data_IF_499154134693
#
_entry.id   IF_499154134693
#
_cell.length_a   1.000
_cell.length_b   1.000
_cell.length_c   1.000
_cell.angle_alpha   90.00
_cell.angle_beta   90.00
_cell.angle_gamma   90.00
#
_symmetry.space_group_name_H-M   'P 1'
#
loop_
_entity.id
_entity.type
_entity.pdbx_description
1 polymer ?
#
# COMPACT_ATOMS: atom_id res chain seq x y z
N UNK A 1 24.49 -31.47 -2.77
CA UNK A 1 24.75 -30.27 -3.77
C UNK A 1 25.05 -31.72 -5.05
N UNK A 2 23.93 -31.60 -5.92
CA UNK A 2 24.17 -32.29 -7.04
C UNK A 2 24.97 -32.02 -8.12
N UNK A 3 25.51 -30.59 -8.22
CA UNK A 3 26.05 -29.72 -9.15
C UNK A 3 25.57 -29.57 -10.41
N UNK A 4 26.05 -29.37 -11.65
CA UNK A 4 25.98 -29.56 -12.84
C UNK A 4 24.83 -30.83 -13.25
N UNK A 5 23.67 -30.44 -14.19
CA UNK A 5 22.91 -31.78 -14.26
C UNK A 5 21.45 -31.51 -13.41
N UNK A 6 20.46 -32.99 -13.79
CA UNK A 6 19.49 -32.95 -12.81
C UNK A 6 19.55 -33.76 -12.22
N UNK A 7 19.70 -33.53 -10.99
CA UNK A 7 19.93 -34.38 -9.70
C UNK A 7 18.99 -35.18 -8.83
N UNK A 8 18.86 -35.48 -7.72
CA UNK A 8 17.83 -35.90 -7.04
C UNK A 8 18.47 -36.05 -5.47
N UNK A 9 17.82 -35.41 -4.90
CA UNK A 9 19.08 -34.86 -3.85
C UNK A 9 17.82 -35.44 -2.35
N UNK A 10 18.44 -36.11 -1.04
CA UNK A 10 17.61 -36.79 -0.15
C UNK A 10 18.67 -36.57 0.71
N UNK A 11 18.71 -35.66 1.91
CA UNK A 11 19.36 -35.58 3.09
C UNK A 11 18.95 -36.56 4.17
N UNK A 12 17.47 -36.97 4.20
CA UNK A 12 17.23 -38.26 4.91
C UNK A 12 16.42 -37.63 6.39
N UNK A 13 17.08 -37.31 7.41
CA UNK A 13 16.66 -37.16 8.93
C UNK A 13 17.74 -35.93 9.29
N UNK A 14 17.37 -34.86 10.02
CA UNK A 14 18.46 -33.81 10.77
C UNK A 14 17.80 -32.61 9.83
N UNK A 15 18.65 -31.43 9.94
CA UNK A 15 18.73 -30.39 9.50
C UNK A 15 20.08 -30.70 7.98
N UNK A 16 19.10 -30.41 6.89
CA UNK A 16 20.11 -30.31 5.50
C UNK A 16 19.84 -29.32 4.73
N UNK A 17 20.68 -28.94 3.79
CA UNK A 17 21.05 -28.07 2.72
C UNK A 17 21.10 -28.75 1.49
N UNK A 18 20.14 -28.26 0.70
CA UNK A 18 20.07 -28.37 -0.56
C UNK A 18 20.84 -27.44 -1.62
N UNK A 19 21.51 -27.85 -2.60
CA UNK A 19 21.63 -26.33 -3.70
C UNK A 19 21.27 -27.03 -4.61
N UNK A 20 20.60 -25.63 -5.27
CA UNK A 20 19.69 -26.12 -6.94
C UNK A 20 20.26 -24.96 -8.06
N UNK A 21 20.93 -25.51 -8.80
CA UNK A 21 21.61 -25.37 -10.08
C UNK A 21 20.72 -25.31 -11.55
N UNK A 22 19.74 -26.24 -10.97
CA UNK A 22 19.46 -26.89 -12.37
C UNK A 22 17.82 -26.97 -12.69
N UNK A 23 17.24 -26.66 -13.28
CA UNK A 23 15.66 -27.14 -13.05
C UNK A 23 14.97 -28.51 -13.33
N UNK A 24 15.89 -29.00 -14.03
CA UNK A 24 15.98 -30.56 -13.46
C UNK A 24 15.98 -31.44 -11.86
N UNK A 25 16.56 -30.44 -10.87
CA UNK A 25 16.88 -31.27 -9.72
C UNK A 25 15.28 -31.46 -9.02
N UNK A 26 15.35 -32.49 -8.17
CA UNK A 26 14.57 -32.90 -7.22
C UNK A 26 14.95 -33.14 -5.98
N UNK A 27 14.53 -32.43 -5.07
CA UNK A 27 14.75 -32.33 -3.31
C UNK A 27 13.41 -33.47 -2.73
N UNK A 28 14.19 -34.49 -1.93
CA UNK A 28 13.10 -35.15 -1.17
C UNK A 28 13.61 -35.15 0.18
N UNK A 29 12.41 -34.39 0.58
CA UNK A 29 12.35 -34.02 2.67
C UNK A 29 11.45 -35.17 3.02
N UNK A 30 12.07 -35.97 3.42
CA UNK A 30 11.14 -37.00 4.64
C UNK A 30 11.23 -37.18 6.10
N UNK A 31 12.17 -35.98 6.59
CA UNK A 31 12.01 -35.15 7.72
C UNK A 31 10.79 -34.90 8.22
N UNK A 32 10.07 -35.11 9.07
CA UNK A 32 8.51 -34.60 9.72
C UNK A 32 8.66 -33.34 11.32
N UNK A 33 10.34 -34.13 11.37
CA UNK A 33 10.19 -33.20 13.27
C UNK A 33 10.30 -31.79 12.64
N UNK A 34 9.27 -31.28 13.41
CA UNK A 34 9.39 -29.64 13.72
C UNK A 34 10.12 -28.91 14.06
N UNK A 35 11.68 -29.77 14.43
CA UNK A 35 12.73 -29.06 15.01
C UNK A 35 13.93 -29.55 14.21
N UNK A 36 13.25 -30.20 12.98
CA UNK A 36 14.08 -29.84 11.93
C UNK A 36 14.15 -29.06 10.64
N UNK A 37 15.05 -28.10 10.54
CA UNK A 37 15.04 -26.63 9.66
C UNK A 37 15.73 -27.17 8.15
N UNK A 38 15.27 -27.50 7.31
CA UNK A 38 15.74 -27.85 6.30
C UNK A 38 16.08 -26.55 5.05
N UNK A 39 17.20 -26.39 4.36
CA UNK A 39 17.50 -24.97 3.56
C UNK A 39 17.50 -25.09 2.21
N UNK A 40 17.19 -25.06 1.23
CA UNK A 40 17.74 -24.47 0.21
C UNK A 40 17.91 -23.15 -0.54
N UNK A 41 19.18 -23.46 -1.26
CA UNK A 41 20.26 -22.51 -1.89
C UNK A 41 20.02 -22.73 -3.26
N UNK A 42 19.46 -21.89 -3.96
CA UNK A 42 19.10 -22.11 -5.56
C UNK A 42 19.59 -20.81 -6.64
N UNK A 43 20.24 -21.03 -7.48
CA UNK A 43 20.49 -20.12 -8.29
C UNK A 43 19.78 -20.31 -9.19
N UNK A 44 18.71 -20.05 -9.07
CA UNK A 44 17.68 -20.29 -9.82
C UNK A 44 16.11 -19.91 -9.95
N UNK A 45 15.21 -19.78 -10.34
CA UNK A 45 13.62 -19.55 -9.22
C UNK A 45 13.01 -20.85 -8.59
N UNK A 46 12.53 -21.00 -7.50
CA UNK A 46 12.02 -22.35 -7.10
C UNK A 46 11.52 -22.43 -6.01
N UNK A 47 10.40 -23.43 -6.18
CA UNK A 47 9.33 -23.75 -5.22
C UNK A 47 10.11 -24.91 -4.36
N UNK A 48 9.40 -24.32 -2.63
CA UNK A 48 10.19 -25.05 -1.81
C UNK A 48 8.56 -26.35 -2.33
N UNK A 49 9.06 -27.36 -1.86
CA UNK A 49 8.84 -29.25 -1.46
C UNK A 49 7.81 -29.42 -0.47
N UNK A 50 7.44 -30.29 -0.03
CA UNK A 50 7.17 -30.44 1.36
C UNK A 50 8.24 -30.37 2.59
N UNK A 51 7.99 -30.17 3.80
CA UNK A 51 9.26 -30.42 5.15
C UNK A 51 10.44 -29.43 4.62
N UNK A 52 9.99 -28.39 3.61
CA UNK A 52 10.92 -27.28 3.82
C UNK A 52 10.51 -25.81 4.01
N UNK A 53 11.28 -25.48 5.16
CA UNK A 53 11.29 -24.33 5.80
C UNK A 53 12.15 -22.91 4.86
N UNK A 54 13.85 -23.23 4.80
CA UNK A 54 14.29 -21.90 4.24
C UNK A 54 14.07 -22.32 2.77
N UNK A 55 14.34 -21.08 2.01
CA UNK A 55 14.46 -21.08 0.72
C UNK A 55 15.71 -19.51 0.74
N UNK A 56 16.76 -19.70 0.33
CA UNK A 56 17.70 -18.61 -0.24
C UNK A 56 17.98 -18.66 -1.68
N UNK A 57 17.58 -17.31 -2.36
CA UNK A 57 18.33 -17.28 -4.19
C UNK A 57 19.41 -16.53 -4.02
N UNK A 58 20.61 -17.03 -4.77
CA UNK A 58 22.04 -16.89 -5.05
C UNK A 58 22.50 -16.16 -6.42
N UNK A 59 23.24 -15.92 -6.54
CA UNK A 59 23.73 -15.08 -7.82
C UNK A 59 22.33 -13.86 -7.93
N UNK A 60 22.68 -13.28 -8.74
CA UNK A 60 22.34 -11.62 -9.23
C UNK A 60 21.58 -11.56 -10.05
N UNK A 61 20.46 -12.82 -11.12
CA UNK A 61 19.52 -12.71 -11.89
C UNK A 61 18.02 -12.68 -11.02
N UNK A 62 17.37 -12.00 -11.79
CA UNK A 62 15.76 -12.02 -11.74
C UNK A 62 15.19 -13.24 -10.95
N UNK A 63 15.48 -13.42 -10.16
CA UNK A 63 14.64 -15.25 -9.46
C UNK A 63 13.15 -15.20 -8.64
N UNK A 64 12.83 -16.33 -8.71
CA UNK A 64 11.40 -16.01 -8.05
C UNK A 64 11.77 -17.40 -6.69
N UNK A 65 11.21 -16.90 -5.69
CA UNK A 65 11.08 -18.00 -4.36
C UNK A 65 9.62 -17.78 -4.17
N UNK A 66 9.24 -18.97 -4.07
CA UNK A 66 7.69 -19.81 -3.67
C UNK A 66 8.34 -20.77 -2.58
N UNK A 67 7.25 -20.51 -1.47
CA UNK A 67 7.67 -21.40 -0.06
C UNK A 67 6.42 -22.34 -0.68
N UNK A 68 5.92 -23.21 0.89
CA UNK A 68 4.50 -24.15 0.95
C UNK A 68 3.33 -23.46 2.03
N UNK A 69 3.12 -24.72 2.56
CA UNK A 69 1.90 -24.42 3.70
C UNK A 69 2.39 -24.20 4.96
N UNK A 70 3.59 -24.39 4.91
CA UNK A 70 4.33 -24.71 6.35
C UNK A 70 5.18 -22.68 6.53
N UNK A 71 5.06 -22.07 7.36
CA UNK A 71 5.72 -21.03 7.79
C UNK A 71 7.65 -21.11 7.28
N UNK A 72 7.68 -20.53 6.35
CA UNK A 72 9.05 -19.92 5.56
C UNK A 72 9.62 -19.09 5.54
N UNK A 73 10.72 -18.91 5.53
CA UNK A 73 11.70 -18.38 5.08
C UNK A 73 12.39 -18.05 3.87
N UNK A 74 11.85 -17.14 3.56
CA UNK A 74 12.58 -16.59 2.08
C UNK A 74 13.36 -15.72 1.87
N UNK A 75 14.43 -15.83 1.30
CA UNK A 75 15.59 -14.88 1.42
C UNK A 75 16.16 -14.73 -0.28
N UNK A 76 15.72 -13.30 -1.20
CA UNK A 76 16.04 -12.84 -2.24
C UNK A 76 17.40 -12.90 -2.69
N UNK A 77 17.27 -12.06 -3.23
CA UNK A 77 19.16 -11.78 -3.82
C UNK A 77 19.41 -10.58 -4.37
N UNK A 78 19.93 -9.78 -5.07
CA UNK A 78 20.15 -8.35 -5.77
C UNK A 78 19.23 -8.30 -6.99
N UNK A 79 18.87 -8.95 -7.44
CA UNK A 79 17.73 -8.82 -8.39
C UNK A 79 16.26 -8.79 -8.07
N UNK A 80 15.20 -8.27 -8.67
CA UNK A 80 14.25 -7.85 -8.29
C UNK A 80 13.55 -9.25 -8.32
N UNK A 81 12.89 -9.65 -6.96
CA UNK A 81 12.44 -11.17 -6.89
C UNK A 81 11.00 -11.01 -6.58
N UNK A 82 10.75 -11.84 -7.09
CA UNK A 82 8.70 -12.39 -6.49
C UNK A 82 9.29 -13.12 -5.32
N UNK A 83 8.75 -12.65 -4.23
CA UNK A 83 8.45 -13.88 -2.71
C UNK A 83 7.21 -14.19 -2.59
N UNK A 84 6.44 -15.27 -2.53
CA UNK A 84 5.77 -15.94 -2.29
C UNK A 84 5.55 -16.84 -1.08
N UNK A 85 5.40 -16.49 0.13
CA UNK A 85 5.22 -17.64 1.40
C UNK A 85 4.71 -18.60 1.21
N UNK A 86 3.47 -18.78 0.18
CA UNK A 86 2.58 -19.05 0.37
C UNK A 86 1.38 -19.46 1.73
N UNK A 87 0.49 -20.35 2.06
CA UNK A 87 -0.40 -19.73 2.95
C UNK A 87 0.18 -19.77 4.69
N UNK A 88 1.19 -19.63 5.05
CA UNK A 88 1.99 -20.09 5.91
C UNK A 88 2.08 -19.18 6.63
N UNK A 89 2.40 -18.95 7.94
CA UNK A 89 2.72 -17.43 8.64
C UNK A 89 4.19 -17.30 7.90
N UNK A 90 5.15 -16.68 7.39
CA UNK A 90 6.06 -16.33 6.37
C UNK A 90 6.65 -15.22 6.45
N UNK A 91 8.48 -15.41 6.45
CA UNK A 91 8.98 -14.35 6.53
C UNK A 91 9.85 -14.16 5.05
N UNK A 92 9.44 -13.10 4.74
CA UNK A 92 10.24 -12.76 3.13
C UNK A 92 11.08 -11.44 3.31
N UNK A 93 12.32 -11.16 2.87
CA UNK A 93 13.51 -10.68 2.46
C UNK A 93 13.38 -10.50 1.31
N UNK A 94 13.56 -9.63 0.19
CA UNK A 94 14.19 -9.43 -1.03
C UNK A 94 15.52 -8.90 -1.59
N UNK A 95 15.54 -8.05 -0.81
CA UNK A 95 17.23 -7.79 -0.61
C UNK A 95 16.95 -6.44 -1.10
N UNK A 96 18.09 -6.18 -2.47
CA UNK A 96 18.15 -4.97 -3.32
C UNK A 96 17.68 -5.50 -4.56
N UNK A 97 16.95 -4.52 -5.24
CA UNK A 97 16.48 -4.30 -6.55
C UNK A 97 15.01 -4.17 -6.27
N UNK A 98 14.20 -4.04 -6.95
CA UNK A 98 12.36 -3.91 -7.27
C UNK A 98 11.84 -5.04 -6.89
N UNK A 99 11.29 -5.37 -5.33
CA UNK A 99 10.67 -7.15 -5.10
C UNK A 99 9.70 -6.80 -4.78
N UNK A 100 9.10 -7.66 -5.33
CA UNK A 100 7.55 -8.04 -4.93
C UNK A 100 7.27 -9.10 -3.85
N UNK A 101 6.24 -9.17 -2.86
CA UNK A 101 5.80 -9.66 -1.58
C UNK A 101 4.90 -9.99 -2.00
N UNK A 102 4.02 -11.48 -1.98
CA UNK A 102 2.82 -12.14 -2.24
C UNK A 102 2.33 -12.14 -0.35
N UNK A 103 1.61 -11.45 -0.10
CA UNK A 103 0.81 -11.80 1.23
C UNK A 103 -0.67 -12.52 1.07
N UNK A 104 -0.84 -13.32 1.81
CA UNK A 104 -2.39 -13.92 1.49
C UNK A 104 -2.34 -14.19 3.31
N UNK A 105 -1.60 -14.20 4.04
CA UNK A 105 -1.26 -14.45 5.67
C UNK A 105 -1.20 -13.00 5.98
N UNK A 106 -1.98 -12.99 7.65
CA UNK A 106 -1.77 -11.57 8.21
C UNK A 106 -0.43 -11.74 9.20
N UNK A 107 -0.24 -13.12 9.49
CA UNK A 107 0.56 -13.25 10.13
C UNK A 107 2.19 -13.28 9.37
N UNK A 108 2.13 -13.00 7.58
CA UNK A 108 3.22 -12.91 7.60
C UNK A 108 4.30 -11.52 7.71
N UNK A 109 4.96 -12.04 7.59
CA UNK A 109 6.44 -10.19 7.96
C UNK A 109 7.41 -10.09 6.73
N UNK A 110 7.23 -9.39 6.15
CA UNK A 110 8.16 -8.41 4.83
C UNK A 110 9.39 -8.03 5.66
N UNK A 111 10.87 -8.24 5.44
CA UNK A 111 11.63 -7.08 5.66
C UNK A 111 12.20 -6.63 5.05
N UNK A 112 12.28 -5.27 4.41
CA UNK A 112 12.89 -4.69 3.60
C UNK A 112 13.99 -4.22 4.07
N UNK A 113 15.44 -3.58 3.64
CA UNK A 113 16.35 -3.02 4.30
C UNK A 113 17.12 -2.18 3.39
N UNK A 114 16.59 -2.39 2.37
CA UNK A 114 17.52 -0.74 1.23
C UNK A 114 16.91 0.10 1.52
N UNK A 115 17.09 1.40 1.28
CA UNK A 115 16.85 2.56 1.57
C UNK A 115 16.97 3.39 0.24
N UNK A 116 17.52 2.72 -0.65
CA UNK A 116 17.73 3.52 -2.20
C UNK A 116 16.51 3.66 -2.73
N UNK A 117 15.98 5.01 -2.97
CA UNK A 117 14.82 5.43 -3.61
C UNK A 117 14.91 5.37 -5.08
N UNK A 118 15.13 4.37 -5.71
CA UNK A 118 15.42 4.35 -6.96
C UNK A 118 15.20 2.65 -6.78
N UNK A 119 15.22 1.89 -5.81
CA UNK A 119 14.87 0.66 -5.55
C UNK A 119 13.03 0.78 -5.24
N UNK A 120 12.05 0.00 -5.39
CA UNK A 120 10.54 0.29 -5.70
C UNK A 120 9.86 -1.39 -5.42
N UNK A 121 9.80 -1.56 -4.02
CA UNK A 121 9.13 -2.31 -3.62
C UNK A 121 7.49 -2.61 -3.64
N UNK A 122 7.07 -3.90 -3.70
CA UNK A 122 5.42 -3.73 -3.80
C UNK A 122 4.97 -5.49 -2.84
N UNK A 123 4.26 -4.55 -2.39
CA UNK A 123 3.42 -5.81 -1.67
C UNK A 123 1.99 -6.09 -2.56
N UNK A 124 1.79 -7.29 -2.87
CA UNK A 124 0.33 -7.79 -3.27
C UNK A 124 -0.37 -8.77 -2.08
N UNK A 125 -1.03 -8.08 -1.42
CA UNK A 125 -1.73 -8.59 -0.22
C UNK A 125 -3.57 -8.96 -0.60
N UNK A 126 -3.73 -10.58 -0.59
CA UNK A 126 -5.00 -10.95 -0.17
C UNK A 126 -5.72 -10.47 1.29
N UNK A 127 -5.35 -9.90 1.77
CA UNK A 127 -5.87 -9.60 3.23
C UNK A 127 -5.36 -7.52 3.19
N UNK A 128 -5.99 -7.46 4.63
CA UNK A 128 -5.49 -6.04 4.48
C UNK A 128 -4.09 -5.76 5.25
N UNK A 129 -3.47 -4.88 4.76
CA UNK A 129 -2.09 -4.73 4.86
C UNK A 129 -1.63 -3.73 5.08
N UNK A 130 -0.58 -3.14 5.68
CA UNK A 130 0.01 -2.08 6.39
C UNK A 130 1.68 -2.27 5.75
N UNK A 131 2.05 -0.66 4.85
CA UNK A 131 3.47 -1.22 4.60
C UNK A 131 4.30 -0.99 5.72
N UNK A 132 5.60 -1.56 5.72
CA UNK A 132 6.70 -1.97 6.68
C UNK A 132 7.32 -0.70 6.09
N UNK A 133 8.62 -0.40 6.92
CA UNK A 133 9.44 0.84 6.54
C UNK A 133 9.88 -0.19 4.73
N UNK A 134 10.70 1.00 3.98
CA UNK A 134 11.21 0.67 2.65
C UNK A 134 10.22 0.02 1.46
N UNK A 135 8.72 -0.03 2.18
CA UNK A 135 7.94 -0.69 0.83
C UNK A 135 7.23 0.96 0.53
N UNK A 136 6.87 0.66 -0.70
CA UNK A 136 6.26 2.22 -1.63
C UNK A 136 5.32 1.81 -2.15
N UNK A 137 4.97 0.23 -2.39
CA UNK A 137 3.60 -0.08 -3.23
C UNK A 137 2.60 -1.34 -2.51
N UNK A 138 1.09 -0.93 -2.40
CA UNK A 138 0.75 -1.87 -2.09
C UNK A 138 -0.58 -1.60 -3.40
N UNK A 139 -0.92 -3.28 -3.54
CA UNK A 139 -1.72 -3.86 -4.56
C UNK A 139 -2.83 -4.45 -3.04
N UNK A 140 -3.96 -4.72 -3.42
CA UNK A 140 -4.84 -5.18 -2.75
C UNK A 140 -5.72 -6.06 -4.01
N UNK A 141 -5.01 -7.38 -3.63
CA UNK A 141 -5.92 -8.43 -4.59
C UNK A 141 -6.81 -9.35 -4.22
N UNK A 142 -7.20 -9.52 -3.40
CA UNK A 142 -8.56 -10.12 -2.80
C UNK A 142 -9.74 -9.18 -3.47
N UNK A 143 -10.82 -9.28 -2.95
CA UNK A 143 -12.34 -9.39 -3.26
C UNK A 143 -13.00 -8.35 -2.04
N UNK A 144 -12.28 -9.07 -1.12
CA UNK A 144 -13.49 -8.60 0.24
C UNK A 144 -12.69 -7.11 0.39
N UNK A 145 -13.92 -6.54 1.87
CA UNK A 145 -13.79 -5.00 2.13
C UNK A 145 -12.40 -5.22 2.48
N UNK A 146 -11.08 -4.79 1.88
CA UNK A 146 -9.95 -4.82 2.68
C UNK A 146 -9.45 -3.05 3.01
N UNK A 147 -8.58 -2.99 3.72
CA UNK A 147 -7.71 -1.68 4.27
C UNK A 147 -6.01 -1.59 4.00
N UNK A 148 -5.85 -0.84 3.67
CA UNK A 148 -4.67 -0.66 2.45
C UNK A 148 -4.18 0.55 3.87
N UNK A 149 -3.00 0.53 4.37
CA UNK A 149 -1.94 1.83 5.13
C UNK A 149 -0.85 1.74 4.63
N UNK A 150 -0.16 2.93 3.95
CA UNK A 150 1.18 3.30 3.65
C UNK A 150 2.23 3.60 4.98
N UNK A 151 3.05 4.47 4.62
CA UNK A 151 4.33 4.51 5.38
C UNK A 151 4.17 5.76 5.57
N UNK A 152 5.67 6.51 5.87
CA UNK A 152 6.15 7.89 5.88
C UNK A 152 6.60 8.25 4.64
N UNK A 153 7.22 7.12 3.18
CA UNK A 153 7.48 7.58 1.88
C UNK A 153 6.35 7.74 1.00
N UNK A 154 6.36 7.80 -0.25
CA UNK A 154 5.38 8.41 -1.47
C UNK A 154 4.80 6.86 -1.68
N UNK A 155 4.07 6.56 -1.39
CA UNK A 155 3.40 5.47 -1.50
C UNK A 155 2.57 5.60 -2.89
N UNK A 156 2.37 4.44 -3.35
CA UNK A 156 1.37 3.90 -4.28
C UNK A 156 0.46 2.68 -3.66
N UNK A 157 -0.90 3.18 -3.83
CA UNK A 157 -1.73 2.35 -2.51
C UNK A 157 -2.86 1.65 -3.59
N UNK A 158 -3.32 0.93 -4.10
CA UNK A 158 -3.99 0.12 -4.83
C UNK A 158 -5.27 -1.02 -4.44
N UNK A 159 -6.72 -0.39 -4.40
CA UNK A 159 -7.24 -1.26 -3.62
C UNK A 159 -8.22 -2.16 -4.38
N UNK A 160 -8.98 -2.81 -4.23
CA UNK A 160 -9.74 -3.93 -5.06
C UNK A 160 -10.58 -4.03 -5.53
N UNK A 161 -11.82 -4.67 -5.60
CA UNK A 161 -13.17 -4.53 -6.10
C UNK A 161 -14.41 -4.37 -5.03
N UNK A 162 -13.88 -4.31 -3.52
CA UNK A 162 -14.79 -4.54 -2.42
C UNK A 162 -14.46 -2.60 -1.55
N UNK A 163 -15.20 -2.50 -0.61
CA UNK A 163 -15.05 -1.01 -0.27
C UNK A 163 -13.99 -0.67 1.43
N UNK A 164 -12.62 0.06 0.35
CA UNK A 164 -11.37 -0.24 1.06
C UNK A 164 -11.17 1.07 1.54
N UNK A 165 -10.43 0.87 2.86
CA UNK A 165 -10.42 2.30 3.81
C UNK A 165 -8.54 2.28 3.10
N UNK A 166 -8.12 3.20 2.73
CA UNK A 166 -6.73 3.18 2.15
C UNK A 166 -6.40 4.61 2.61
N UNK A 167 -5.05 4.57 3.64
CA UNK A 167 -4.81 5.99 4.32
C UNK A 167 -3.24 5.81 3.61
N UNK A 168 -2.48 6.63 2.66
CA UNK A 168 -1.33 7.49 2.45
C UNK A 168 -0.41 7.27 3.14
N UNK A 169 -0.49 8.21 4.71
CA UNK A 169 0.35 7.88 5.47
C UNK A 169 0.98 9.40 5.37
N UNK A 170 2.48 9.61 5.75
CA UNK A 170 3.13 10.90 5.28
C UNK A 170 4.02 10.75 3.51
N UNK A 171 4.04 11.93 3.29
CA UNK A 171 5.28 11.57 1.68
C UNK A 171 3.82 12.14 0.75
N UNK A 172 4.05 11.98 -0.16
CA UNK A 172 3.60 12.60 -1.57
C UNK A 172 2.60 11.28 -2.21
N UNK A 173 1.22 10.78 -1.83
CA UNK A 173 0.94 9.38 -2.08
C UNK A 173 -0.15 9.52 -3.10
N UNK A 174 0.06 8.09 -4.07
CA UNK A 174 -1.09 7.89 -4.88
C UNK A 174 -2.31 7.02 -4.63
N UNK A 175 -3.18 7.20 -4.05
CA UNK A 175 -4.04 6.68 -4.11
C UNK A 175 -5.70 6.08 -5.03
N UNK A 176 -5.72 4.81 -5.08
CA UNK A 176 -6.63 4.17 -5.97
C UNK A 176 -7.70 3.92 -5.71
N UNK A 177 -9.03 3.71 -5.06
CA UNK A 177 -9.83 3.40 -4.64
C UNK A 177 -10.20 1.71 -5.60
N UNK A 178 -9.86 1.77 -6.65
CA UNK A 178 -10.59 0.66 -7.36
C UNK A 178 -12.51 0.80 -7.75
N UNK A 179 -13.22 -0.22 -7.33
CA UNK A 179 -14.56 -0.10 -7.20
C UNK A 179 -15.06 0.01 -5.68
N UNK A 180 -16.09 0.36 -5.75
CA UNK A 180 -16.22 0.39 -4.17
C UNK A 180 -17.00 1.89 -3.70
N UNK A 181 -17.19 1.59 -2.46
CA UNK A 181 -17.47 2.84 -1.48
C UNK A 181 -16.01 3.30 -0.82
N UNK A 182 -15.22 3.53 -1.61
CA UNK A 182 -14.07 3.54 -0.89
C UNK A 182 -13.97 4.77 0.19
N UNK A 183 -13.14 5.03 1.74
CA UNK A 183 -12.76 5.76 1.84
C UNK A 183 -10.97 5.82 1.61
N UNK A 184 -10.65 7.38 1.08
CA UNK A 184 -9.32 7.38 0.90
C UNK A 184 -9.08 8.75 2.08
N UNK A 185 -8.01 8.31 2.61
CA UNK A 185 -7.29 9.13 3.30
C UNK A 185 -5.98 9.88 2.58
N UNK A 186 -5.29 10.79 2.16
CA UNK A 186 -4.03 11.26 1.71
C UNK A 186 -3.06 11.24 2.95
N UNK A 187 -3.45 11.95 4.16
CA UNK A 187 -2.86 12.52 5.42
C UNK A 187 -1.83 13.20 4.64
N UNK A 188 -0.49 13.07 5.63
CA UNK A 188 0.55 14.33 5.44
C UNK A 188 1.23 14.43 3.74
N UNK A 189 1.07 15.07 3.07
CA UNK A 189 1.52 15.04 1.55
C UNK A 189 0.91 16.02 0.83
N UNK A 190 1.09 15.98 -0.71
CA UNK A 190 0.46 16.53 -1.54
C UNK A 190 -0.37 15.03 -2.50
N UNK A 191 -1.28 14.56 -2.03
CA UNK A 191 -1.87 13.53 -2.55
C UNK A 191 -2.10 13.50 -3.57
N UNK A 192 -2.38 12.41 -4.67
CA UNK A 192 -3.22 12.30 -5.38
C UNK A 192 -4.13 11.43 -5.16
N UNK A 193 -5.56 11.62 -5.41
CA UNK A 193 -6.44 10.27 -5.09
C UNK A 193 -7.52 10.42 -6.40
N UNK A 194 -8.33 9.28 -6.06
CA UNK A 194 -8.74 8.22 -7.07
C UNK A 194 -10.19 7.66 -6.25
N UNK A 195 -11.01 8.19 -6.46
CA UNK A 195 -12.14 7.33 -6.26
C UNK A 195 -12.37 5.93 -6.29
N UNK A 196 -12.25 6.54 -7.91
CA UNK A 196 -12.75 4.83 -9.25
C UNK A 196 -13.97 4.90 -8.96
N UNK A 197 -14.59 3.60 -9.16
CA UNK A 197 -16.44 3.45 -9.30
C UNK A 197 -16.98 3.24 -7.99
N UNK A 198 -18.10 3.99 -7.78
CA UNK A 198 -18.95 4.04 -6.87
C UNK A 198 -18.93 5.22 -5.70
N UNK A 199 -19.60 5.45 -4.25
CA UNK A 199 -19.42 6.32 -3.72
C UNK A 199 -18.83 6.80 -2.65
N UNK A 200 -17.80 7.35 -2.72
CA UNK A 200 -16.44 7.24 -2.31
C UNK A 200 -16.13 8.16 -1.47
N UNK A 201 -15.29 8.42 -0.15
CA UNK A 201 -15.16 9.49 0.45
C UNK A 201 -13.97 9.95 0.66
N UNK A 202 -13.30 11.30 0.76
CA UNK A 202 -11.83 11.38 0.18
C UNK A 202 -12.07 12.91 2.04
N UNK A 203 -11.05 11.71 2.89
CA UNK A 203 -11.36 12.45 3.98
C UNK A 203 -9.73 12.99 4.73
N UNK A 204 -10.30 14.74 5.05
CA UNK A 204 -9.49 15.08 5.93
C UNK A 204 -9.81 15.50 6.86
N UNK A 205 -8.53 14.91 8.02
CA UNK A 205 -8.90 14.55 9.34
C UNK A 205 -8.22 16.31 10.10
N UNK A 206 -6.75 16.89 9.61
CA UNK A 206 -6.30 17.62 10.31
C UNK A 206 -6.17 18.93 9.36
N UNK A 207 -6.06 20.34 10.05
CA UNK A 207 -5.87 21.70 8.94
C UNK A 207 -4.04 20.98 8.42
N UNK A 208 -3.22 20.35 9.44
CA UNK A 208 -2.06 19.98 8.66
C UNK A 208 -1.60 19.45 7.76
N UNK A 209 -2.91 18.43 7.08
CA UNK A 209 -3.23 17.35 5.69
C UNK A 209 -3.11 18.32 4.46
N UNK A 210 -3.86 19.71 4.73
CA UNK A 210 -4.30 20.13 3.90
C UNK A 210 -3.16 21.62 3.17
N UNK A 211 -2.30 21.47 2.24
CA UNK A 211 -1.81 22.68 2.00
C UNK A 211 -2.26 23.31 0.68
N UNK A 212 -1.50 24.16 -0.08
CA UNK A 212 -1.96 25.04 -1.07
C UNK A 212 -1.12 25.01 -2.07
N UNK A 213 -1.59 25.32 -3.71
CA UNK A 213 -0.93 25.59 -4.57
C UNK A 213 0.08 24.10 -5.02
N UNK A 214 1.38 23.65 -5.14
CA UNK A 214 2.12 22.78 -5.52
C UNK A 214 1.72 21.87 -4.22
N UNK A 215 1.48 22.23 -2.92
CA UNK A 215 1.16 21.53 -1.40
C UNK A 215 -0.11 20.80 -1.54
N UNK A 216 -1.23 21.14 -2.23
CA UNK A 216 -2.43 21.02 -2.00
C UNK A 216 -2.79 19.63 -2.87
N UNK A 217 -3.90 18.76 -2.00
CA UNK A 217 -4.33 17.52 -3.04
C UNK A 217 -4.88 17.52 -3.72
N UNK A 218 -5.07 16.33 -4.79
CA UNK A 218 -5.63 16.52 -6.17
C UNK A 218 -6.63 15.08 -6.15
N UNK A 219 -7.79 15.28 -6.14
CA UNK A 219 -8.60 14.32 -6.26
C UNK A 219 -9.02 14.39 -7.52
N UNK A 220 -8.83 13.13 -8.68
CA UNK A 220 -8.55 13.40 -10.11
C UNK A 220 -9.95 12.93 -10.75
N UNK A 221 -10.69 12.59 -10.07
CA UNK A 221 -12.39 11.70 -10.46
C UNK A 221 -13.55 11.63 -10.00
N UNK A 222 -13.41 12.92 -8.92
CA UNK A 222 -14.57 12.91 -7.93
C UNK A 222 -16.00 13.65 -8.99
N UNK A 223 -17.12 12.62 -8.35
CA UNK A 223 -18.38 12.29 -8.85
C UNK A 223 -19.50 12.29 -8.13
N UNK A 224 -19.99 13.73 -8.22
CA UNK A 224 -21.48 13.83 -7.45
C UNK A 224 -22.44 12.93 -8.06
N UNK A 225 -23.00 12.78 -9.04
CA UNK A 225 -23.36 11.55 -9.67
C UNK A 225 -23.27 9.78 -9.30
N UNK A 226 -22.32 9.70 -8.99
CA UNK A 226 -21.87 8.68 -8.39
C UNK A 226 -22.08 8.71 -6.86
N UNK A 227 -21.87 9.93 -6.05
CA UNK A 227 -22.32 9.92 -4.60
C UNK A 227 -21.24 10.17 -4.07
N UNK A 228 -20.07 10.51 -4.42
CA UNK A 228 -18.69 11.36 -3.87
C UNK A 228 -18.89 12.27 -2.75
N UNK A 229 -18.41 11.68 -1.86
CA UNK A 229 -17.96 13.38 -0.64
C UNK A 229 -16.99 13.22 -0.48
N UNK A 230 -16.60 15.16 0.06
CA UNK A 230 -15.34 15.58 0.69
C UNK A 230 -15.79 15.65 2.14
N UNK A 231 -15.21 14.87 3.06
CA UNK A 231 -15.22 14.41 4.70
C UNK A 231 -14.51 15.63 5.04
N UNK A 232 -14.87 16.93 5.74
CA UNK A 232 -13.85 17.69 6.36
C UNK A 232 -14.63 18.17 7.98
N UNK A 233 -15.33 17.29 8.42
CA UNK A 233 -16.40 16.91 9.56
C UNK A 233 -15.51 16.87 11.11
N UNK A 234 -13.92 16.51 10.62
CA UNK A 234 -13.22 16.33 11.72
C UNK A 234 -12.30 17.21 11.83
N UNK A 235 -12.38 18.71 10.77
CA UNK A 235 -11.82 19.57 11.22
C UNK A 235 -12.43 20.66 11.57
N UNK A 236 -11.95 21.53 12.22
CA UNK A 236 -12.54 22.83 13.19
C UNK A 236 -12.55 24.07 12.34
N UNK A 237 -13.48 24.47 11.70
CA UNK A 237 -13.94 25.46 11.05
C UNK A 237 -13.35 26.57 11.24
N UNK A 238 -13.05 26.92 12.59
CA UNK A 238 -12.91 28.30 13.11
C UNK A 238 -11.96 28.12 14.03
N UNK A 239 -10.47 28.49 13.92
CA UNK A 239 -9.21 28.16 14.88
C UNK A 239 -9.17 29.62 15.66
N UNK A 240 -9.92 30.51 15.97
CA UNK A 240 -10.43 31.80 16.51
C UNK A 240 -11.16 31.48 17.82
N UNK A 241 -11.59 30.44 18.25
CA UNK A 241 -12.54 29.80 18.55
C UNK A 241 -12.20 28.80 19.64
N UNK A 242 -12.46 28.56 20.88
CA UNK A 242 -12.59 27.06 21.33
C UNK A 242 -13.74 25.66 21.28
N UNK A 243 -14.51 26.10 20.49
CA UNK A 243 -15.48 25.45 20.35
C UNK A 243 -15.26 24.69 18.86
N UNK A 244 -15.66 23.23 18.58
CA UNK A 244 -15.76 22.63 17.06
C UNK A 244 -16.71 23.51 16.70
N UNK A 245 -16.34 24.10 14.91
CA UNK A 245 -17.15 24.48 14.39
C UNK A 245 -17.42 23.83 13.30
N UNK A 246 -18.51 23.63 12.37
CA UNK A 246 -18.90 23.22 11.17
C UNK A 246 -18.03 23.98 10.19
N UNK A 247 -18.12 23.91 9.00
CA UNK A 247 -17.69 24.77 7.93
C UNK A 247 -19.00 25.29 7.23
N UNK A 248 -19.04 26.41 6.37
CA UNK A 248 -20.51 26.60 5.93
C UNK A 248 -19.92 26.54 4.12
N UNK A 249 -20.69 26.52 3.94
CA UNK A 249 -20.28 26.42 1.74
C UNK A 249 -20.56 27.92 1.73
N UNK A 250 -20.22 28.51 0.84
CA UNK A 250 -20.45 30.11 0.35
C UNK A 250 -20.97 29.66 -1.14
N UNK A 251 -20.74 28.48 -1.58
CA UNK A 251 -20.73 28.88 -3.26
C UNK A 251 -19.67 29.51 -3.48
N UNK A 252 -19.57 30.38 -4.59
CA UNK A 252 -17.98 30.80 -5.10
C UNK A 252 -18.01 32.71 -4.47
N UNK A 253 -18.98 32.47 -3.93
CA UNK A 253 -18.81 33.69 -3.05
C UNK A 253 -17.29 33.85 -2.29
N UNK A 254 -16.83 35.33 -2.33
CA UNK A 254 -15.79 35.63 -1.26
C UNK A 254 -15.72 35.64 0.00
N UNK A 255 -14.71 34.82 0.63
CA UNK A 255 -14.64 34.94 2.04
C UNK A 255 -15.20 36.43 2.71
N UNK A 256 -15.76 36.46 3.64
CA UNK A 256 -16.51 36.80 4.81
C UNK A 256 -15.94 36.91 6.32
N UNK A 257 -15.39 35.48 6.09
CA UNK A 257 -14.81 34.93 7.63
C UNK A 257 -14.19 34.02 7.99
N UNK A 258 -14.18 33.28 9.18
CA UNK A 258 -13.01 32.26 9.10
C UNK A 258 -14.60 31.00 8.89
N UNK A 259 -13.87 29.59 8.88
CA UNK A 259 -15.13 28.79 8.90
C UNK A 259 -16.03 29.00 7.60
N UNK A 260 -15.70 29.22 6.34
CA UNK A 260 -16.34 29.33 5.04
C UNK A 260 -15.20 28.13 3.95
N UNK A 261 -16.04 27.88 3.36
CA UNK A 261 -15.89 27.10 2.14
C UNK A 261 -16.34 27.47 1.23
N UNK A 262 -15.17 27.38 -0.06
CA UNK A 262 -16.09 28.19 -1.67
C UNK A 262 -15.65 27.90 -2.90
N UNK A 263 -16.23 27.26 -3.79
CA UNK A 263 -15.96 26.58 -4.58
C UNK A 263 -15.63 27.82 -6.05
N UNK A 264 -14.38 27.60 -6.93
CA UNK A 264 -14.20 27.96 -8.08
C UNK A 264 -13.23 27.63 -8.63
N UNK A 265 -13.15 27.82 -9.91
CA UNK A 265 -11.96 27.26 -11.04
C UNK A 265 -11.61 25.65 -10.92
N UNK A 266 -12.47 24.80 -10.10
CA UNK A 266 -11.85 23.59 -10.02
C UNK A 266 -11.18 23.30 -8.64
N UNK A 267 -11.63 24.19 -7.77
CA UNK A 267 -10.97 23.98 -6.26
C UNK A 267 -11.65 24.20 -5.17
N UNK A 268 -11.79 23.31 -4.05
CA UNK A 268 -12.55 23.74 -3.09
C UNK A 268 -11.20 24.37 -2.26
N UNK A 269 -11.45 26.00 -1.65
CA UNK A 269 -11.07 26.52 -0.87
C UNK A 269 -11.59 27.01 0.18
N UNK A 270 -11.04 26.27 0.85
CA UNK A 270 -11.27 26.70 3.02
C UNK A 270 -10.41 27.56 3.65
N UNK A 271 -11.22 28.70 4.29
CA UNK A 271 -10.60 29.37 5.28
C UNK A 271 -11.32 28.93 7.17
N UNK A 272 -10.18 29.28 7.57
CA UNK A 272 -10.35 28.58 8.85
C UNK A 272 -10.01 29.81 10.14
N UNK A 273 -8.82 31.13 9.89
CA UNK A 273 -8.02 32.62 10.31
C UNK A 273 -8.92 33.29 10.09
N UNK A 274 -9.75 33.30 9.38
CA UNK A 274 -10.51 34.57 8.59
C UNK A 274 -10.10 35.93 8.39
N UNK A 275 -8.54 35.39 7.41
CA UNK A 275 -8.09 36.29 6.37
C UNK A 275 -9.10 36.43 5.24
N UNK A 276 -8.06 37.16 4.09
CA UNK A 276 -9.28 37.46 2.91
C UNK A 276 -9.10 36.48 1.99
N UNK A 277 -7.62 35.41 2.30
CA UNK A 277 -7.81 34.29 1.73
C UNK A 277 -7.78 32.77 1.88
N UNK A 278 -7.91 31.94 0.89
CA UNK A 278 -7.69 30.70 1.37
C UNK A 278 -6.57 30.48 2.50
N UNK A 279 -7.03 29.60 3.28
CA UNK A 279 -5.92 28.81 4.02
C UNK A 279 -5.48 26.96 3.58
N UNK A 280 -5.96 26.90 3.22
CA UNK A 280 -6.00 25.65 2.17
C UNK A 280 -6.85 25.46 0.89
N UNK A 281 -6.46 24.65 -0.15
CA UNK A 281 -6.85 24.10 -1.07
C UNK A 281 -7.17 22.68 -1.31
N UNK A 282 -8.19 21.89 -2.02
CA UNK A 282 -7.83 20.49 -2.76
C UNK A 282 -8.39 20.95 -3.90
N UNK A 283 -7.98 19.89 -4.82
CA UNK A 283 -7.90 20.33 -6.46
C UNK A 283 -9.24 19.18 -6.86
N UNK A 284 -9.74 19.42 -7.90
CA UNK A 284 -11.11 18.54 -7.70
C UNK A 284 -11.08 18.72 -9.39
N UNK A 285 -10.20 17.72 -9.98
CA UNK A 285 -9.69 18.05 -11.67
C UNK A 285 -11.28 17.28 -12.48
N UNK A 286 -11.52 18.11 -13.11
CA UNK A 286 -12.23 18.35 -14.14
C UNK A 286 -13.69 18.25 -13.20
N UNK A 287 -14.19 19.03 -12.32
CA UNK A 287 -15.36 19.18 -11.67
C UNK A 287 -15.79 20.42 -11.71
N UNK A 288 -16.67 20.92 -12.70
CA UNK A 288 -17.65 22.28 -12.89
C UNK A 288 -18.36 22.46 -11.80
N UNK A 289 -19.09 21.50 -11.34
CA UNK A 289 -20.14 21.93 -9.89
C UNK A 289 -20.09 20.96 -8.79
N UNK A 290 -19.99 22.06 -8.10
CA UNK A 290 -20.08 21.53 -6.55
C UNK A 290 -20.87 22.05 -5.75
N UNK A 291 -21.26 21.44 -4.45
CA UNK A 291 -22.50 22.35 -3.82
C UNK A 291 -22.35 21.43 -2.14
N UNK A 292 -23.03 22.08 -1.59
CA UNK A 292 -23.18 21.93 -0.12
C UNK A 292 -23.92 20.26 0.13
N UNK A 293 -23.85 19.78 -0.62
CA UNK A 293 -24.76 17.93 -0.58
C UNK A 293 -23.40 17.44 -0.65
N UNK A 294 -22.26 18.09 -1.69
CA UNK A 294 -20.82 17.08 -1.74
C UNK A 294 -19.84 16.99 -0.69
N UNK A 295 -20.65 17.61 0.69
CA UNK A 295 -19.44 17.77 1.68
C UNK A 295 -20.51 17.01 2.86
N UNK A 296 -19.28 16.39 3.53
CA UNK A 296 -19.59 16.44 4.64
C UNK A 296 -18.64 16.93 5.69
N UNK A 297 -19.91 17.76 6.21
CA UNK A 297 -19.51 18.87 7.23
C UNK A 297 -20.14 19.41 8.38
#
# INVERSE_FOLDING_TARGET
DGKAGADTLDGGAGNDTYVIDNVGDSVIERGTSLAEIDTVLSSISYTLGNNLENLSLTGGDHLDATGNALGNRLIGNAGNNVLDGGAGADVMSGGSGNDTYIVDNLKDVITETSALASEIDTVRSSASWTLGANLENLTLTGSNNLNGVGNTLNNVLTGNSGNNLLNGGAGNDLLDGGAGNDLLVGSLGADTLTGGSGADRFIFSLISELGKGVNSDFITDFSNLQGDKIDLSKLDANILTTAFNAFTFIDSNAFTGAGQLRFEHHVLYGNVNGTLGADFEIQLVGVDNFSANDLVA
#
